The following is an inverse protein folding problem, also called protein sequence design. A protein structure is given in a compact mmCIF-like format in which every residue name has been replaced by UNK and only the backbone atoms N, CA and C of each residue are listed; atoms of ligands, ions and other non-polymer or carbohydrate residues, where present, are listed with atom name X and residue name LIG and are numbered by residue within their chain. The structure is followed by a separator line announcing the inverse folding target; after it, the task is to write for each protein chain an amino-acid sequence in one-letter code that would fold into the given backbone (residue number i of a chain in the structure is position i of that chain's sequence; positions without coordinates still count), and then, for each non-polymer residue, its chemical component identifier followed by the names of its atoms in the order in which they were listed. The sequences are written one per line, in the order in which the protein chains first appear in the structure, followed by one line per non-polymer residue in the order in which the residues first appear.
data_IF_551455091223
#
_entry.id   IF_551455091223
#
_cell.length_a   1.000
_cell.length_b   1.000
_cell.length_c   1.000
_cell.angle_alpha   90.00
_cell.angle_beta   90.00
_cell.angle_gamma   90.00
#
_symmetry.space_group_name_H-M   'P 1'
#
loop_
_entity.id
_entity.type
_entity.pdbx_description
1 polymer ?
#
# COMPACT_ATOMS: atom_id res chain seq x y z
N UNK A 1 -16.15 43.81 -19.11
CA UNK A 1 -17.71 44.39 -19.07
C UNK A 1 -16.79 45.02 -17.83
N UNK A 2 -16.55 46.62 -17.43
CA UNK A 2 -15.79 46.95 -16.56
C UNK A 2 -16.61 47.36 -15.41
N UNK A 3 -16.56 47.16 -14.10
CA UNK A 3 -17.26 47.84 -12.93
C UNK A 3 -16.31 48.41 -12.15
N UNK A 4 -17.28 49.68 -12.37
CA UNK A 4 -16.21 50.66 -11.46
C UNK A 4 -17.42 50.73 -10.01
N UNK A 5 -16.33 50.41 -9.08
CA UNK A 5 -16.65 50.66 -7.11
C UNK A 5 -16.18 52.11 -6.93
N UNK A 6 -17.61 52.28 -6.67
CA UNK A 6 -17.69 53.98 -5.97
C UNK A 6 -17.27 53.50 -4.44
N UNK A 7 -16.01 54.01 -3.91
CA UNK A 7 -15.78 53.75 -2.01
C UNK A 7 -16.49 55.13 -1.57
N UNK A 8 -17.54 54.98 -1.10
CA UNK A 8 -18.23 56.17 -0.50
C UNK A 8 -17.62 55.57 1.27
N UNK A 9 -16.43 56.99 1.22
CA UNK A 9 -16.00 56.90 2.86
C UNK A 9 -16.68 57.26 3.92
N UNK A 10 -17.15 56.01 4.21
CA UNK A 10 -18.19 55.97 5.68
C UNK A 10 -16.92 55.18 6.71
N UNK A 11 -16.70 56.49 7.80
CA UNK A 11 -15.85 56.05 8.79
C UNK A 11 -15.76 54.77 9.77
N UNK A 12 -17.08 54.41 9.53
CA UNK A 12 -17.72 53.33 10.59
C UNK A 12 -17.79 51.92 10.23
N UNK A 13 -17.77 51.32 8.61
CA UNK A 13 -17.66 50.22 8.10
C UNK A 13 -16.52 49.40 8.15
N UNK A 14 -15.50 49.74 9.07
CA UNK A 14 -13.93 48.71 8.76
C UNK A 14 -14.65 48.08 10.08
N UNK A 15 -15.10 48.28 10.86
CA UNK A 15 -14.99 46.60 12.17
C UNK A 15 -15.88 45.52 11.97
N UNK A 16 -16.68 45.72 10.55
CA UNK A 16 -17.04 44.46 10.03
C UNK A 16 -16.71 43.76 8.65
N UNK A 17 -15.74 44.73 8.24
CA UNK A 17 -14.83 44.00 7.12
C UNK A 17 -13.62 42.92 7.70
N UNK A 18 -13.68 42.64 8.81
CA UNK A 18 -12.54 41.64 9.70
C UNK A 18 -12.95 40.55 9.50
N UNK A 19 -14.27 40.49 9.92
CA UNK A 19 -14.79 38.59 10.19
C UNK A 19 -15.28 38.27 9.12
N UNK A 20 -15.81 39.26 8.08
CA UNK A 20 -16.27 38.61 6.80
C UNK A 20 -14.94 38.03 6.27
N UNK A 21 -13.73 38.25 6.09
CA UNK A 21 -12.78 37.44 5.53
C UNK A 21 -12.18 36.45 6.10
N UNK A 22 -12.11 36.35 7.64
CA UNK A 22 -12.64 34.97 8.34
C UNK A 22 -13.10 34.08 8.14
N UNK A 23 -14.57 34.17 7.17
CA UNK A 23 -14.88 33.49 6.80
C UNK A 23 -14.80 32.22 5.37
N UNK A 24 -13.94 33.12 4.69
CA UNK A 24 -13.43 32.34 3.46
C UNK A 24 -12.10 32.03 3.51
N UNK A 25 -11.86 31.55 4.72
CA UNK A 25 -10.55 30.77 5.37
C UNK A 25 -10.97 29.62 5.62
N UNK A 26 -12.50 29.15 5.86
CA UNK A 26 -12.54 27.83 5.97
C UNK A 26 -13.51 27.04 4.90
N UNK A 27 -13.21 27.66 3.48
CA UNK A 27 -13.64 27.40 2.26
C UNK A 27 -12.20 26.95 1.47
N UNK A 28 -11.54 25.93 1.92
CA UNK A 28 -10.46 25.15 0.88
C UNK A 28 -9.88 24.10 1.46
N UNK A 29 -10.88 23.08 1.40
CA UNK A 29 -10.05 21.76 1.29
C UNK A 29 -10.96 21.07 0.33
N UNK A 30 -11.04 21.04 -1.10
CA UNK A 30 -11.44 20.34 -1.43
C UNK A 30 -10.75 19.44 -1.79
N UNK A 31 -10.98 18.04 -1.31
CA UNK A 31 -9.65 17.15 -1.66
C UNK A 31 -10.56 16.72 -2.51
N UNK A 32 -10.47 17.32 -4.25
CA UNK A 32 -11.03 17.18 -5.02
C UNK A 32 -10.55 15.73 -5.20
N UNK A 33 -10.91 14.41 -5.69
CA UNK A 33 -10.84 13.95 -6.94
C UNK A 33 -9.45 13.24 -7.13
N UNK A 34 -8.52 13.19 -7.17
CA UNK A 34 -7.35 12.81 -7.93
C UNK A 34 -7.50 11.75 -9.30
N UNK A 35 -7.81 12.47 -10.17
CA UNK A 35 -8.55 11.17 -11.09
C UNK A 35 -7.04 10.51 -12.04
N UNK A 36 -6.31 10.43 -11.52
CA UNK A 36 -5.07 9.73 -11.70
C UNK A 36 -4.71 8.93 -10.83
N UNK A 37 -4.61 8.06 -10.27
CA UNK A 37 -4.17 6.78 -9.43
C UNK A 37 -3.34 5.72 -9.69
N UNK A 38 -3.13 6.15 -11.27
CA UNK A 38 -2.28 5.04 -11.78
C UNK A 38 -1.11 5.23 -11.23
N UNK A 39 -0.64 4.18 -10.95
CA UNK A 39 0.85 4.03 -9.87
C UNK A 39 0.77 2.37 -9.37
N UNK A 40 1.96 1.72 -8.80
CA UNK A 40 1.45 0.68 -8.41
C UNK A 40 0.90 0.99 -6.90
N UNK A 41 0.09 0.00 -6.40
CA UNK A 41 -0.46 -0.18 -5.29
C UNK A 41 -0.28 -1.62 -4.59
N UNK A 42 -0.02 -1.31 -3.44
CA UNK A 42 0.05 -2.78 -2.52
C UNK A 42 -1.50 -3.52 -2.30
N UNK A 43 -1.01 -4.95 -2.68
CA UNK A 43 -2.22 -6.15 -2.65
C UNK A 43 -2.06 -6.96 -1.62
N UNK A 44 -2.74 -7.37 -1.36
CA UNK A 44 -2.98 -8.35 0.01
C UNK A 44 -2.33 -9.42 -0.20
N UNK A 45 -1.10 -10.04 -0.15
CA UNK A 45 -0.52 -11.51 0.07
C UNK A 45 -2.00 -12.33 1.05
N UNK A 46 -2.23 -13.38 0.07
CA UNK A 46 -3.77 -14.33 1.05
C UNK A 46 -3.04 -15.72 1.55
N UNK A 47 -2.05 -16.18 1.45
CA UNK A 47 -1.10 -17.07 1.76
C UNK A 47 0.10 -16.86 1.44
N UNK A 48 0.69 -17.93 2.15
CA UNK A 48 2.30 -18.26 2.92
C UNK A 48 2.57 -19.54 3.06
N UNK A 49 2.93 -20.11 2.62
CA UNK A 49 3.35 -21.56 3.06
C UNK A 49 5.04 -21.72 3.27
N UNK A 50 5.33 -21.70 4.54
CA UNK A 50 6.65 -22.10 4.65
C UNK A 50 6.74 -23.43 5.30
N UNK A 51 8.10 -24.04 5.29
CA UNK A 51 8.21 -25.65 5.86
C UNK A 51 8.83 -25.04 7.25
N UNK A 52 8.48 -26.00 7.84
CA UNK A 52 8.24 -26.33 9.56
C UNK A 52 9.60 -26.20 9.99
N UNK A 53 10.01 -27.32 9.57
CA UNK A 53 11.68 -27.45 9.32
C UNK A 53 12.26 -27.61 8.42
N UNK A 54 14.09 -27.35 8.55
CA UNK A 54 14.88 -27.39 7.48
C UNK A 54 16.08 -27.56 7.75
N UNK A 55 17.03 -28.44 6.84
CA UNK A 55 18.35 -28.50 6.99
C UNK A 55 19.20 -27.18 6.92
N UNK A 56 20.61 -27.17 7.73
CA UNK A 56 21.49 -26.02 8.11
C UNK A 56 22.18 -25.88 6.40
N UNK A 57 22.01 -24.89 5.54
CA UNK A 57 22.60 -24.80 4.24
C UNK A 57 22.29 -25.32 2.65
N UNK A 58 21.00 -26.04 3.37
CA UNK A 58 20.03 -25.92 2.28
C UNK A 58 19.33 -25.22 1.71
N UNK A 59 18.20 -25.37 0.32
CA UNK A 59 17.56 -24.58 -0.04
C UNK A 59 15.84 -24.95 0.45
N UNK A 60 15.19 -23.88 1.34
CA UNK A 60 14.42 -23.77 1.43
C UNK A 60 13.55 -22.85 0.22
N UNK A 61 12.48 -23.30 -0.64
CA UNK A 61 11.23 -23.09 -0.89
C UNK A 61 9.51 -22.25 -0.11
N UNK A 62 9.32 -21.35 -1.12
CA UNK A 62 8.54 -20.52 -0.03
C UNK A 62 7.43 -20.16 -0.89
N UNK A 63 6.44 -20.70 -0.86
CA UNK A 63 5.40 -20.35 -1.89
C UNK A 63 4.35 -19.39 -1.38
N UNK A 64 4.05 -18.99 -2.35
CA UNK A 64 3.33 -17.35 -2.00
C UNK A 64 1.92 -16.96 -2.98
N UNK A 65 0.88 -16.60 -2.41
CA UNK A 65 -0.28 -16.56 -3.26
C UNK A 65 -0.92 -14.66 -2.42
N UNK A 66 -1.15 -14.44 -3.75
CA UNK A 66 -1.64 -12.48 -4.01
C UNK A 66 -2.69 -12.54 -4.58
N UNK A 67 -3.99 -11.83 -4.18
CA UNK A 67 -4.73 -12.01 -5.06
C UNK A 67 -5.31 -10.79 -4.88
N UNK A 68 -5.93 -9.86 -6.29
CA UNK A 68 -6.76 -8.94 -6.98
C UNK A 68 -7.48 -8.75 -7.47
N UNK A 69 -8.58 -8.19 -7.58
CA UNK A 69 -9.68 -8.05 -8.64
C UNK A 69 -8.91 -7.46 -10.25
N UNK A 70 -9.02 -8.12 -10.95
CA UNK A 70 -8.49 -7.97 -12.13
C UNK A 70 -9.24 -6.85 -13.68
N UNK A 71 -10.12 -6.37 -12.75
CA UNK A 71 -11.02 -4.99 -12.96
C UNK A 71 -10.53 -3.71 -12.33
N UNK A 72 -9.77 -4.15 -11.22
CA UNK A 72 -8.92 -2.69 -10.94
C UNK A 72 -7.89 -2.83 -11.06
N UNK A 73 -6.50 -3.79 -11.00
CA UNK A 73 -5.44 -4.32 -11.14
C UNK A 73 -4.87 -5.20 -12.07
N UNK A 74 -3.73 -4.71 -12.48
CA UNK A 74 -2.98 -5.11 -13.32
C UNK A 74 -1.53 -5.40 -13.01
N UNK A 75 -0.32 -6.52 -14.10
CA UNK A 75 1.18 -6.41 -13.18
C UNK A 75 1.23 -6.77 -12.06
N UNK A 76 0.59 -7.95 -11.30
CA UNK A 76 0.76 -7.94 -9.81
C UNK A 76 2.22 -8.75 -9.81
N UNK A 77 2.99 -8.63 -8.73
CA UNK A 77 4.01 -8.63 -8.45
C UNK A 77 4.10 -8.85 -7.49
N UNK A 78 4.86 -10.32 -6.72
CA UNK A 78 5.11 -10.52 -5.27
C UNK A 78 6.61 -10.30 -5.37
N UNK A 79 6.89 -9.71 -4.49
CA UNK A 79 8.89 -9.22 -4.08
C UNK A 79 8.91 -9.53 -2.58
N UNK A 80 10.38 -10.22 -2.43
CA UNK A 80 11.48 -10.42 -1.28
C UNK A 80 12.19 -9.58 -0.83
N UNK A 81 12.25 -9.12 0.14
CA UNK A 81 13.30 -8.12 0.63
C UNK A 81 13.25 -9.12 2.52
N UNK A 82 15.14 -8.57 2.74
CA UNK A 82 15.90 -9.08 3.59
C UNK A 82 15.89 -7.85 4.54
N UNK A 83 15.01 -7.97 5.61
CA UNK A 83 14.61 -6.48 6.50
C UNK A 83 15.56 -6.83 7.43
N UNK A 84 16.08 -8.02 7.66
CA UNK A 84 17.32 -7.77 9.02
C UNK A 84 17.64 -9.26 8.64
N UNK A 85 19.14 -9.62 9.66
CA UNK A 85 19.94 -10.96 9.38
C UNK A 85 18.86 -12.02 9.19
N UNK A 86 17.83 -12.50 9.45
CA UNK A 86 16.76 -13.58 9.57
C UNK A 86 15.49 -12.91 9.03
N UNK A 87 15.10 -11.76 8.98
CA UNK A 87 13.78 -12.20 8.55
C UNK A 87 13.66 -11.23 7.08
N UNK A 88 12.73 -11.79 6.23
CA UNK A 88 11.99 -12.14 5.08
C UNK A 88 10.87 -11.74 4.58
N UNK A 89 10.49 -10.31 4.11
CA UNK A 89 9.33 -9.36 4.04
C UNK A 89 9.01 -10.03 2.84
N UNK A 90 8.09 -10.52 2.57
CA UNK A 90 7.13 -10.32 1.46
C UNK A 90 6.09 -9.05 0.89
N UNK A 91 6.00 -8.55 0.19
CA UNK A 91 4.92 -7.69 -0.65
C UNK A 91 4.92 -8.26 -1.73
N UNK A 92 3.02 -7.90 -1.80
CA UNK A 92 2.92 -7.92 -3.11
C UNK A 92 2.10 -6.73 -3.59
N UNK A 93 2.56 -6.34 -5.35
CA UNK A 93 2.19 -5.03 -5.97
C UNK A 93 1.34 -5.08 -6.85
N UNK A 94 0.96 -3.82 -7.23
CA UNK A 94 0.26 -4.54 -8.53
C UNK A 94 -0.44 -2.73 -9.07
N UNK A 95 -0.79 -2.94 -10.82
CA UNK A 95 -0.37 -1.03 -11.24
C UNK A 95 -2.33 -0.96 -11.09
N UNK A 96 -2.41 0.04 -10.32
CA UNK A 96 -4.22 0.29 -10.26
C UNK A 96 -4.25 1.38 -11.49
N UNK A 97 -5.78 0.33 -12.13
CA UNK A 97 -5.61 0.87 -13.47
C UNK A 97 -7.04 1.97 -13.53
N UNK A 98 -7.25 2.68 -12.00
CA UNK A 98 -8.04 3.76 -12.18
C UNK A 98 -9.49 3.41 -12.55
N UNK A 99 -10.12 1.82 -12.54
CA UNK A 99 -11.35 1.73 -13.00
C UNK A 99 -12.27 2.06 -12.00
N UNK A 100 -13.49 2.73 -12.18
CA UNK A 100 -14.69 2.86 -10.87
C UNK A 100 -15.21 1.60 -10.65
N UNK A 101 -15.33 0.73 -11.96
CA UNK A 101 -16.15 -0.37 -11.63
C UNK A 101 -15.19 -2.04 -11.76
N UNK A 102 -15.05 -2.49 -10.72
CA UNK A 102 -13.90 -3.51 -10.65
C UNK A 102 -14.79 -5.09 -11.03
N UNK A 103 -14.95 -5.78 -12.26
CA UNK A 103 -15.65 -7.28 -11.91
C UNK A 103 -15.24 -7.53 -11.07
N UNK A 104 -16.04 -8.15 -10.43
CA UNK A 104 -15.82 -9.33 -8.96
C UNK A 104 -14.60 -10.99 -9.76
N UNK A 105 -14.11 -10.84 -10.72
CA UNK A 105 -13.72 -11.43 -11.22
C UNK A 105 -12.01 -11.42 -10.68
N UNK A 106 -11.42 -12.34 -10.14
CA UNK A 106 -9.71 -11.72 -9.34
C UNK A 106 -8.83 -12.64 -9.97
N UNK A 107 -7.58 -12.05 -9.77
CA UNK A 107 -6.41 -12.37 -10.82
C UNK A 107 -5.60 -12.86 -9.25
N UNK A 108 -5.11 -14.09 -9.71
CA UNK A 108 -4.33 -14.68 -8.31
C UNK A 108 -3.02 -15.13 -9.01
N UNK A 109 -1.70 -14.42 -8.12
CA UNK A 109 -0.57 -14.51 -8.81
C UNK A 109 0.15 -15.54 -7.62
N UNK A 110 0.47 -16.33 -7.90
CA UNK A 110 1.84 -17.80 -7.19
C UNK A 110 2.90 -17.64 -7.31
N UNK A 111 3.99 -17.43 -6.68
CA UNK A 111 5.27 -17.37 -6.51
C UNK A 111 5.88 -18.21 -5.42
N UNK A 112 6.77 -18.66 -6.20
CA UNK A 112 8.01 -19.77 -5.29
C UNK A 112 9.06 -19.22 -5.21
N UNK A 113 9.75 -18.45 -4.06
CA UNK A 113 11.24 -18.10 -3.64
C UNK A 113 11.66 -19.03 -3.26
N UNK A 114 13.18 -18.98 -3.54
CA UNK A 114 14.16 -20.13 -2.93
C UNK A 114 15.04 -19.24 -2.25
N UNK A 115 15.42 -19.88 -0.64
CA UNK A 115 16.22 -18.97 -0.06
C UNK A 115 17.42 -20.30 0.39
N UNK A 116 18.65 -19.79 0.43
CA UNK A 116 19.69 -20.58 0.86
C UNK A 116 19.62 -20.38 2.50
N UNK A 117 19.87 -20.92 3.38
CA UNK A 117 19.52 -21.17 4.71
C UNK A 117 20.87 -21.20 5.26
N UNK A 118 21.35 -20.58 5.96
CA UNK A 118 22.26 -20.46 6.90
C UNK A 118 21.83 -21.32 8.35
N UNK A 119 23.34 -21.53 9.15
CA UNK A 119 23.35 -21.98 10.55
C UNK A 119 22.75 -21.00 11.39
N UNK A 120 21.89 -19.97 11.32
CA UNK A 120 21.05 -19.54 12.34
C UNK A 120 19.95 -20.19 12.78
N UNK A 121 19.55 -20.10 14.11
CA UNK A 121 18.60 -21.05 15.02
C UNK A 121 17.22 -20.89 13.80
N UNK A 122 16.64 -19.48 13.63
CA UNK A 122 15.63 -19.61 13.22
C UNK A 122 15.34 -18.16 12.15
N UNK A 123 14.55 -18.41 10.83
CA UNK A 123 14.51 -17.30 10.07
C UNK A 123 13.20 -17.17 10.41
N UNK A 124 12.60 -15.78 10.39
CA UNK A 124 10.90 -15.32 10.12
C UNK A 124 10.93 -14.84 8.80
N UNK A 125 9.65 -15.35 8.37
CA UNK A 125 9.28 -14.89 7.04
C UNK A 125 7.81 -14.31 7.58
N UNK A 126 7.95 -13.20 7.10
CA UNK A 126 6.59 -12.12 7.18
C UNK A 126 5.88 -11.79 5.61
N UNK A 127 4.36 -12.22 5.41
CA UNK A 127 3.72 -11.18 4.21
C UNK A 127 2.81 -10.60 5.00
N UNK A 128 2.88 -8.98 4.07
CA UNK A 128 2.22 -8.22 4.51
C UNK A 128 2.93 -6.97 5.14
N UNK A 129 2.10 -5.77 5.36
CA UNK A 129 2.18 -4.42 6.91
C UNK A 129 1.01 -4.31 7.06
N UNK A 130 1.03 -3.38 7.65
CA UNK A 130 -0.61 -2.36 7.69
C UNK A 130 -0.63 -1.58 6.44
N UNK A 131 -1.62 -1.44 6.62
CA UNK A 131 -3.50 -2.03 6.84
C UNK A 131 -3.47 -3.06 6.75
N UNK A 132 -2.88 -4.13 6.00
CA UNK A 132 -3.59 -5.44 5.80
C UNK A 132 -3.16 -6.84 6.99
N UNK A 133 -3.70 -7.61 7.02
CA UNK A 133 -3.22 -9.17 7.98
C UNK A 133 -2.22 -9.44 7.53
N UNK A 134 -1.02 -9.51 8.59
CA UNK A 134 0.49 -9.56 8.67
C UNK A 134 -0.06 -11.16 8.83
N UNK A 135 0.80 -12.08 7.79
CA UNK A 135 0.92 -13.52 7.85
C UNK A 135 2.10 -13.51 8.03
N UNK A 136 2.78 -14.28 9.80
CA UNK A 136 3.85 -14.90 9.79
C UNK A 136 3.94 -16.06 9.90
N UNK A 137 5.34 -16.65 9.53
CA UNK A 137 5.74 -17.82 9.65
C UNK A 137 7.05 -17.90 10.39
N UNK A 138 7.95 -19.72 10.86
CA UNK A 138 9.23 -19.82 11.02
C UNK A 138 9.46 -21.06 10.85
N UNK A 139 10.78 -20.88 10.18
CA UNK A 139 11.26 -22.25 9.78
C UNK A 139 12.34 -22.61 11.46
N UNK A 140 12.53 -23.61 11.90
CA UNK A 140 13.75 -24.01 12.53
C UNK A 140 14.48 -25.08 11.87
N UNK A 141 15.84 -24.64 12.63
CA UNK A 141 16.88 -25.36 11.63
C UNK A 141 17.03 -26.47 12.40
N UNK A 142 17.26 -27.76 11.66
CA UNK A 142 17.50 -29.23 12.58
C UNK A 142 19.15 -29.48 11.61
N UNK A 143 19.79 -29.68 12.41
CA UNK A 143 21.01 -30.24 12.61
C UNK A 143 21.38 -31.63 11.97
#
# INVERSE_FOLDING_TARGET
MIFVVYIIKSKETMKYLFPLFFLFIFISCDDGNDPNRTGRVVIPIVEMVVPETTEAYSQVSIDIQAIAPNGCHSDLVIEADLTEANRILFTATAFDNGNEMCPDVLVIEDSTFKFNIGANSEYIFQANEAPFDIIRDTTVITQ
#
